data_IF_713369362735
#
_entry.id   IF_713369362735
#
_cell.length_a   1.000
_cell.length_b   1.000
_cell.length_c   1.000
_cell.angle_alpha   90.00
_cell.angle_beta   90.00
_cell.angle_gamma   90.00
#
_symmetry.space_group_name_H-M   'P 1'
#
loop_
_entity.id
_entity.type
_entity.pdbx_description
1 polymer ?
#
# COMPACT_ATOMS: atom_id res chain seq x y z
N UNK A 1 7.46 -24.41 8.26
CA UNK A 1 7.58 -23.92 6.94
C UNK A 1 6.52 -23.00 6.35
N UNK A 2 5.68 -22.50 6.77
CA UNK A 2 4.16 -21.12 6.55
C UNK A 2 4.84 -20.16 6.91
N UNK A 3 5.37 -19.79 7.83
CA UNK A 3 6.13 -18.68 8.16
C UNK A 3 6.81 -18.20 7.49
N UNK A 4 7.82 -18.53 6.90
CA UNK A 4 9.24 -17.98 5.99
C UNK A 4 8.88 -17.98 4.63
N UNK A 5 7.44 -18.42 3.67
CA UNK A 5 6.85 -17.99 2.78
C UNK A 5 6.64 -16.59 2.45
N UNK A 6 5.88 -16.10 4.10
CA UNK A 6 5.26 -14.82 4.17
C UNK A 6 5.99 -13.85 4.34
N UNK A 7 6.95 -14.32 4.73
CA UNK A 7 8.39 -13.10 5.37
C UNK A 7 8.91 -12.97 4.08
N UNK A 8 9.56 -14.29 2.93
CA UNK A 8 10.02 -13.70 1.72
C UNK A 8 9.12 -13.09 0.77
N UNK A 9 7.68 -13.09 0.87
CA UNK A 9 7.22 -12.49 0.22
C UNK A 9 6.65 -11.13 0.54
N UNK A 10 6.88 -10.53 1.37
CA UNK A 10 7.06 -9.51 2.73
C UNK A 10 8.53 -8.40 2.13
N UNK A 11 9.68 -9.33 2.30
CA UNK A 11 10.72 -8.85 1.76
C UNK A 11 10.76 -8.28 0.21
N UNK A 12 10.06 -8.87 -0.27
CA UNK A 12 9.99 -9.16 -2.11
C UNK A 12 9.34 -7.86 -2.35
N UNK A 13 8.27 -7.64 -1.81
CA UNK A 13 7.08 -6.25 -1.69
C UNK A 13 7.58 -5.61 -0.98
N UNK A 14 8.54 -5.36 0.03
CA UNK A 14 9.25 -4.44 0.41
C UNK A 14 10.51 -3.24 -1.08
N UNK A 15 11.21 -4.51 -1.49
CA UNK A 15 11.98 -4.52 -2.50
C UNK A 15 10.91 -3.42 -3.81
N UNK A 16 9.98 -4.50 -4.15
CA UNK A 16 9.10 -4.07 -5.19
C UNK A 16 8.64 -2.36 -4.72
N UNK A 17 8.30 -2.12 -3.91
CA UNK A 17 7.58 -0.71 -3.56
C UNK A 17 8.90 0.28 -3.52
N UNK A 18 10.03 -0.41 -3.23
CA UNK A 18 10.93 0.72 -2.96
C UNK A 18 11.58 1.16 -4.41
N UNK A 19 11.98 0.07 -4.89
CA UNK A 19 12.02 0.28 -6.67
C UNK A 19 10.97 1.05 -7.15
N UNK A 20 9.53 1.08 -6.88
CA UNK A 20 8.91 1.61 -7.61
C UNK A 20 9.20 3.42 -7.36
N UNK A 21 9.17 3.06 -5.81
CA UNK A 21 9.60 4.36 -4.87
C UNK A 21 11.05 5.13 -5.53
N UNK A 22 11.84 4.73 -6.11
CA UNK A 22 13.03 5.27 -6.86
C UNK A 22 12.50 6.25 -8.56
N UNK A 23 11.42 5.76 -8.62
CA UNK A 23 11.34 6.16 -9.94
C UNK A 23 10.66 7.82 -9.97
N UNK A 24 11.46 8.75 -10.29
CA UNK A 24 10.89 10.09 -11.07
C UNK A 24 9.62 10.73 -11.18
N UNK A 25 9.36 11.66 -10.67
CA UNK A 25 8.03 12.09 -10.77
C UNK A 25 6.92 12.05 -11.73
N UNK A 26 7.99 12.32 -12.68
CA UNK A 26 8.09 12.41 -13.98
C UNK A 26 7.75 11.30 -14.74
N UNK A 27 8.47 10.25 -14.34
CA UNK A 27 8.10 8.94 -15.55
C UNK A 27 7.31 7.91 -14.45
N UNK A 28 7.21 8.02 -13.06
CA UNK A 28 5.61 7.63 -12.43
C UNK A 28 4.46 7.66 -13.00
N UNK A 29 4.30 9.21 -13.10
CA UNK A 29 2.88 9.44 -13.94
C UNK A 29 2.97 9.13 -15.71
N UNK A 30 3.78 9.15 -16.47
CA UNK A 30 3.78 8.17 -17.48
C UNK A 30 3.03 6.24 -17.40
N UNK A 31 4.01 6.15 -16.18
CA UNK A 31 3.12 4.60 -16.21
C UNK A 31 1.57 4.38 -15.89
N UNK A 32 1.37 5.54 -15.31
CA UNK A 32 -0.27 5.77 -14.55
C UNK A 32 -0.91 6.14 -15.83
N UNK A 33 -0.63 6.75 -16.76
CA UNK A 33 -1.33 7.30 -18.29
C UNK A 33 -1.56 6.43 -19.29
N UNK A 34 -1.16 5.21 -19.03
CA UNK A 34 -1.50 3.94 -19.65
C UNK A 34 -3.51 3.48 -19.30
N UNK A 35 -3.71 3.36 -17.94
CA UNK A 35 -5.11 3.74 -17.09
C UNK A 35 -5.37 4.83 -17.63
N UNK A 36 -5.00 5.98 -17.46
CA UNK A 36 -5.87 6.93 -18.11
C UNK A 36 -6.28 7.15 -19.06
N UNK A 37 -5.78 6.78 -20.25
CA UNK A 37 -6.22 6.86 -21.67
C UNK A 37 -7.40 6.50 -21.59
N UNK A 38 -7.44 5.21 -20.91
CA UNK A 38 -8.76 4.07 -20.94
C UNK A 38 -9.81 4.83 -20.18
N UNK A 39 -9.48 5.41 -19.17
CA UNK A 39 -10.83 6.09 -18.15
C UNK A 39 -11.29 7.77 -18.78
N UNK A 40 -9.92 8.05 -19.55
CA UNK A 40 -10.49 9.68 -20.16
C UNK A 40 -11.70 9.37 -20.73
N UNK A 41 -12.31 8.66 -21.79
CA UNK A 41 -13.26 8.32 -22.55
C UNK A 41 -14.17 8.01 -22.10
N UNK A 42 -14.53 7.79 -20.84
CA UNK A 42 -15.47 7.41 -19.65
C UNK A 42 -16.00 8.61 -18.80
N UNK A 43 -15.36 9.07 -18.08
CA UNK A 43 -15.30 10.25 -17.28
C UNK A 43 -14.70 11.68 -17.77
N UNK A 44 -15.53 12.95 -17.47
CA UNK A 44 -15.21 14.13 -17.71
C UNK A 44 -14.08 15.03 -17.16
N UNK A 45 -12.87 14.37 -16.42
CA UNK A 45 -11.86 14.71 -15.70
C UNK A 45 -10.66 15.04 -16.41
N UNK A 46 -10.20 16.10 -15.86
CA UNK A 46 -8.54 16.89 -16.75
C UNK A 46 -7.86 15.46 -16.48
N UNK A 47 -6.84 15.17 -17.73
CA UNK A 47 -5.61 13.84 -17.37
C UNK A 47 -5.25 14.26 -16.22
N UNK A 48 -4.64 15.03 -15.75
CA UNK A 48 -3.52 15.45 -14.43
C UNK A 48 -4.56 14.77 -13.27
N UNK A 49 -5.67 15.07 -12.64
CA UNK A 49 -6.51 14.83 -11.88
C UNK A 49 -5.96 13.34 -11.53
N UNK A 50 -6.86 12.92 -12.97
CA UNK A 50 -6.91 11.45 -13.09
C UNK A 50 -5.82 10.63 -12.62
N UNK A 51 -4.86 11.06 -13.56
CA UNK A 51 -3.52 10.64 -12.84
C UNK A 51 -2.77 10.93 -12.04
N UNK A 52 -3.37 11.52 -11.44
CA UNK A 52 -3.43 11.78 -9.74
C UNK A 52 -3.88 11.08 -8.80
N UNK A 53 -5.01 10.42 -9.06
CA UNK A 53 -6.00 9.48 -8.62
C UNK A 53 -5.96 8.80 -8.93
N UNK A 54 -5.52 7.85 -9.95
CA UNK A 54 -5.00 6.55 -10.20
C UNK A 54 -3.69 6.22 -9.46
N UNK A 55 -2.35 7.42 -9.62
CA UNK A 55 -1.18 7.11 -8.72
C UNK A 55 -1.46 7.15 -7.47
N UNK A 56 -2.14 7.89 -6.60
CA UNK A 56 -2.59 7.36 -5.34
C UNK A 56 -3.85 6.20 -5.32
N UNK A 57 -4.42 5.82 -5.80
CA UNK A 57 -4.99 4.20 -5.21
C UNK A 57 -3.94 3.58 -5.92
N UNK A 58 -3.21 3.40 -6.47
CA UNK A 58 -2.06 2.40 -7.00
C UNK A 58 -1.01 2.45 -5.77
N UNK A 59 -0.50 3.20 -5.28
CA UNK A 59 0.11 3.56 -3.99
C UNK A 59 -0.72 3.43 -2.37
N UNK A 60 -1.86 2.90 -2.60
CA UNK A 60 -2.63 3.06 -1.35
C UNK A 60 -2.77 1.10 -0.97
N UNK A 61 -2.58 0.77 -2.73
CA UNK A 61 -3.09 -0.87 -2.99
C UNK A 61 -1.72 -1.41 -2.40
N UNK A 62 -0.80 -1.10 -3.00
CA UNK A 62 0.83 -1.49 -2.54
C UNK A 62 0.96 -1.37 -0.90
N UNK A 63 0.39 -0.34 -0.65
CA UNK A 63 0.65 -0.28 1.13
C UNK A 63 -0.25 -1.48 1.50
N UNK A 64 -1.84 -1.52 1.13
CA UNK A 64 -3.06 -2.59 1.72
C UNK A 64 -2.07 -4.05 1.52
N UNK A 65 -1.66 -4.47 0.34
CA UNK A 65 -0.84 -5.70 -0.14
C UNK A 65 0.29 -5.95 0.96
N UNK A 66 1.21 -5.26 1.69
CA UNK A 66 2.37 -4.59 2.54
C UNK A 66 1.78 -5.40 3.76
N UNK A 67 0.68 -4.61 4.27
CA UNK A 67 -0.08 -4.77 5.63
C UNK A 67 -0.76 -6.26 5.60
N UNK A 68 -1.00 -6.82 4.53
CA UNK A 68 -1.87 -8.17 4.72
C UNK A 68 -0.34 -8.76 4.88
N UNK A 69 0.52 -8.56 3.95
CA UNK A 69 1.70 -9.64 4.21
C UNK A 69 2.43 -9.71 5.11
N UNK A 70 2.29 -8.75 6.03
CA UNK A 70 2.96 -8.57 7.38
C UNK A 70 2.10 -9.14 8.17
N UNK A 71 0.78 -9.35 8.22
CA UNK A 71 -0.14 -9.73 9.30
C UNK A 71 -0.29 -11.12 8.84
N UNK A 72 -0.32 -11.75 7.86
CA UNK A 72 0.27 -13.38 7.66
C UNK A 72 1.38 -13.99 8.12
N UNK A 73 2.23 -13.03 8.27
CA UNK A 73 3.74 -13.11 8.52
C UNK A 73 3.58 -12.84 10.34
N UNK A 74 3.29 -12.46 10.62
CA UNK A 74 3.28 -12.03 12.32
C UNK A 74 1.83 -12.73 13.08
N UNK A 75 0.88 -13.09 12.26
CA UNK A 75 -0.65 -13.49 12.74
C UNK A 75 0.03 -14.12 14.23
N UNK A 76 0.49 -14.82 14.37
CA UNK A 76 0.71 -15.99 15.75
C UNK A 76 1.26 -15.38 17.11
N UNK A 77 1.56 -13.65 16.27
CA UNK A 77 2.01 -12.74 17.53
C UNK A 77 0.81 -11.90 18.13
N UNK A 78 0.93 -11.83 19.44
CA UNK A 78 -0.08 -10.70 20.38
C UNK A 78 -0.34 -9.82 19.39
N UNK A 79 -1.59 -9.29 19.20
CA UNK A 79 -1.88 -7.68 18.64
C UNK A 79 -1.11 -7.91 17.59
N UNK A 80 -1.67 -8.98 16.26
CA UNK A 80 -0.86 -8.84 15.07
C UNK A 80 -1.17 -7.57 13.91
N UNK A 81 -2.52 -7.62 14.30
CA UNK A 81 -3.20 -6.67 13.72
C UNK A 81 -2.52 -4.90 13.82
N UNK A 82 -2.33 -4.73 14.94
CA UNK A 82 -2.01 -3.33 15.78
C UNK A 82 -0.50 -3.25 14.98
N UNK A 83 0.48 -4.15 15.21
CA UNK A 83 1.55 -4.46 14.84
C UNK A 83 1.46 -4.45 13.42
N UNK A 84 1.08 -4.81 12.57
CA UNK A 84 1.08 -4.88 11.07
C UNK A 84 0.70 -3.49 10.87
N UNK A 85 -0.34 -2.79 10.78
CA UNK A 85 -0.66 -1.74 10.62
C UNK A 85 0.27 -0.62 11.56
N UNK A 86 1.14 -0.65 12.62
CA UNK A 86 2.29 0.40 12.81
C UNK A 86 3.76 -0.01 11.72
N UNK A 87 3.90 -1.45 11.38
CA UNK A 87 4.88 -1.38 10.56
C UNK A 87 5.05 -0.97 9.38
N UNK A 88 3.58 -1.26 8.77
CA UNK A 88 3.14 -0.68 7.03
C UNK A 88 3.17 0.97 7.64
N UNK A 89 2.84 1.32 8.28
CA UNK A 89 3.10 2.90 8.63
C UNK A 89 4.36 3.64 8.94
N UNK A 90 5.32 2.95 9.77
CA UNK A 90 6.82 3.23 9.24
C UNK A 90 7.38 3.02 8.21
N UNK A 91 6.85 1.62 7.44
CA UNK A 91 7.50 2.11 6.09
C UNK A 91 6.82 2.94 5.27
N UNK A 92 6.02 3.53 5.04
CA UNK A 92 5.57 4.84 4.46
C UNK A 92 6.61 5.67 4.37
N UNK A 93 6.59 5.96 5.76
CA UNK A 93 7.48 7.12 6.14
C UNK A 93 8.56 6.83 6.19
N UNK A 94 9.37 5.66 5.20
CA UNK A 94 10.59 5.68 5.42
C UNK A 94 10.69 5.58 3.91
N UNK A 95 9.55 5.26 3.18
CA UNK A 95 9.66 5.40 1.81
C UNK A 95 9.27 6.78 1.30
N UNK A 96 8.20 7.34 1.72
CA UNK A 96 8.42 9.35 1.68
C UNK A 96 9.56 9.77 2.23
N UNK A 97 10.25 9.55 2.97
CA UNK A 97 11.86 9.91 3.33
C UNK A 97 12.65 9.54 2.60
N UNK A 98 12.63 8.72 1.43
CA UNK A 98 13.63 7.78 0.46
C UNK A 98 13.21 8.83 -0.43
N UNK A 99 11.91 8.74 -0.95
CA UNK A 99 11.42 10.14 -1.97
C UNK A 99 12.16 11.53 -1.75
N UNK A 100 12.44 12.17 -0.97
CA UNK A 100 12.80 13.21 -0.69
C UNK A 100 14.13 13.34 -1.38
N UNK A 101 14.77 12.55 -1.76
CA UNK A 101 15.93 12.04 -2.59
C UNK A 101 16.16 12.23 -4.24
N UNK A 102 14.61 12.10 -4.29
CA UNK A 102 14.50 12.00 -6.01
C UNK A 102 14.02 13.35 -6.62
N UNK A 103 14.86 13.47 -7.95
CA UNK A 103 14.15 14.64 -8.68
C UNK A 103 12.77 14.55 -9.15
N UNK A 104 11.90 15.53 -8.70
CA UNK A 104 10.13 15.69 -8.96
C UNK A 104 9.50 15.14 -7.97
N UNK A 105 9.96 14.83 -6.98
CA UNK A 105 9.18 13.99 -5.89
C UNK A 105 9.66 15.52 -4.80
N UNK A 106 8.33 15.63 -4.45
CA UNK A 106 7.84 16.25 -2.46
C UNK A 106 7.70 15.27 -1.79
N UNK A 107 8.94 15.19 -1.02
CA UNK A 107 7.75 14.21 0.38
C UNK A 107 7.20 14.94 1.06
N UNK A 108 5.81 14.41 1.37
CA UNK A 108 4.46 15.23 1.55
C UNK A 108 4.10 14.38 2.60
N UNK A 109 3.64 14.45 4.07
CA UNK A 109 3.27 13.86 4.86
C UNK A 109 2.05 13.61 4.88
N UNK A 110 1.18 14.40 3.88
CA UNK A 110 -0.44 13.91 3.20
C UNK A 110 0.08 12.37 2.46
N UNK A 111 1.30 12.16 1.74
CA UNK A 111 1.03 10.78 1.39
C UNK A 111 1.32 9.70 2.12
N UNK A 112 2.55 10.19 2.98
CA UNK A 112 2.18 9.38 4.23
C UNK A 112 0.79 8.44 4.71
N UNK A 113 0.16 9.88 5.11
CA UNK A 113 -0.88 9.39 5.49
C UNK A 113 -2.27 8.48 4.29
N UNK A 114 -2.49 9.02 2.73
CA UNK A 114 -2.96 8.08 2.10
C UNK A 114 -2.43 6.79 1.83
N UNK A 115 -0.99 6.65 1.61
CA UNK A 115 -1.37 5.39 2.19
C UNK A 115 -1.40 4.42 3.00
N UNK A 116 -1.28 4.87 4.39
CA UNK A 116 -1.85 4.94 5.56
C UNK A 116 -3.05 3.91 5.56
N UNK A 117 -4.12 4.85 5.13
CA UNK A 117 -5.26 4.88 5.00
C UNK A 117 -5.87 3.29 4.14
N UNK A 118 -5.00 2.67 2.94
CA UNK A 118 -4.93 1.83 2.48
C UNK A 118 -4.33 0.47 3.38
N UNK A 119 -3.72 0.69 4.07
CA UNK A 119 -3.05 -0.35 5.29
C UNK A 119 -4.43 -0.22 6.25
N UNK A 120 -4.77 0.38 6.41
CA UNK A 120 -6.35 0.75 7.57
C UNK A 120 -7.74 -0.14 6.96
N UNK A 121 -7.50 0.06 5.69
CA UNK A 121 -8.84 -0.93 4.89
C UNK A 121 -8.50 -1.69 5.15
N UNK A 122 -6.85 -2.09 4.79
CA UNK A 122 -6.92 -4.15 4.72
C UNK A 122 -7.00 -4.55 5.58
N UNK A 123 -6.55 -3.95 7.26
CA UNK A 123 -6.35 -4.28 8.80
C UNK A 123 -7.97 -4.42 8.85
N UNK A 124 -8.92 -3.87 8.40
CA UNK A 124 -10.42 -3.35 8.83
C UNK A 124 -11.26 -4.59 8.05
N UNK A 125 -10.64 -5.02 6.74
CA UNK A 125 -11.16 -6.18 5.72
C UNK A 125 -10.93 -7.34 6.91
N UNK A 126 -9.72 -7.83 7.11
CA UNK A 126 -8.53 -8.71 7.89
C UNK A 126 -9.66 -8.98 9.01
N UNK A 127 -9.73 -8.18 9.81
CA UNK A 127 -10.18 -7.94 11.57
C UNK A 127 -12.36 -8.13 10.86
N UNK A 128 -12.78 -8.09 10.19
CA UNK A 128 -14.37 -8.40 9.96
C UNK A 128 -13.93 -9.74 9.60
N UNK A 129 -13.51 -10.38 9.01
CA UNK A 129 -13.18 -11.82 8.36
C UNK A 129 -13.06 -12.84 9.32
N UNK A 130 -11.79 -12.48 10.65
CA UNK A 130 -10.95 -12.97 12.05
C UNK A 130 -12.93 -13.30 12.99
N UNK A 131 -13.86 -12.02 13.00
CA UNK A 131 -14.62 -12.04 13.46
C UNK A 131 -16.16 -12.55 13.19
N UNK A 132 -16.02 -12.79 11.71
CA UNK A 132 -17.00 -13.74 11.21
C UNK A 132 -16.33 -15.76 11.14
N UNK A 133 -15.27 -15.67 11.15
CA UNK A 133 -14.55 -16.85 11.58
C UNK A 133 -15.27 -17.57 12.87
N UNK A 134 -14.84 -16.69 14.19
CA UNK A 134 -14.56 -16.93 15.17
C UNK A 134 -16.31 -16.84 15.78
N UNK A 135 -17.13 -16.67 15.07
CA UNK A 135 -18.75 -16.58 15.06
C UNK A 135 -18.70 -17.56 14.31
N UNK A 136 -18.78 -18.88 13.71
CA UNK A 136 -18.90 -19.63 12.69
C UNK A 136 -18.36 -20.90 13.73
N UNK A 137 -17.10 -20.63 14.49
CA UNK A 137 -16.31 -22.04 15.07
C UNK A 137 -17.21 -22.46 16.52
N UNK A 138 -18.02 -20.96 17.27
CA UNK A 138 -18.56 -21.43 18.73
C UNK A 138 -20.44 -21.53 18.18
N UNK A 139 -20.70 -21.48 16.87
CA UNK A 139 -22.17 -22.14 16.57
C UNK A 139 -22.36 -23.30 15.51
#
# INVERSE_FOLDING_TARGET
MKKNKYLILTILWMIFIFVMSQTPGNDSSKQSNFIVDIIIHILPITRDTLSFIVRKCAHMTEYAILAFLIYKTIVHIEKSLVKSFIFTFLYACTDEFHQLFIAGRAGQFRDVCIDSTGALIMILIIYIINKRKDKKIGS
#
